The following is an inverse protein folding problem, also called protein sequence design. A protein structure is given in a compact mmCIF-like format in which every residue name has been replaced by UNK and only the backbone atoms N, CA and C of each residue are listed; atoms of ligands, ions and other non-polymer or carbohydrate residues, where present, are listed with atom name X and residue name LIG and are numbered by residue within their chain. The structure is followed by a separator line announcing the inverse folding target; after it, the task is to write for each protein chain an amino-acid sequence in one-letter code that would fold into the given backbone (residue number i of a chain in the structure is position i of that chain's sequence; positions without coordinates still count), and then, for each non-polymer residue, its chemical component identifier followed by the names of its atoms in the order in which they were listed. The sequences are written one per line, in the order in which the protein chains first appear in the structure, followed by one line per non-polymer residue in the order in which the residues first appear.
data_IF_092777011667
#
_entry.id   IF_092777011667
#
_cell.length_a   1.000
_cell.length_b   1.000
_cell.length_c   1.000
_cell.angle_alpha   90.00
_cell.angle_beta   90.00
_cell.angle_gamma   90.00
#
_symmetry.space_group_name_H-M   'P 1'
#
loop_
_entity.id
_entity.type
_entity.pdbx_description
1 polymer ?
#
# COMPACT_ATOMS: atom_id res chain seq x y z
N UNK A 1 -98.15 17.41 46.57
CA UNK A 1 -98.85 16.63 46.61
C UNK A 1 -98.77 16.43 45.32
N UNK A 2 -97.45 15.44 45.05
CA UNK A 2 -97.44 14.26 44.25
C UNK A 2 -98.05 14.38 42.82
N UNK A 3 -97.76 13.41 41.88
CA UNK A 3 -96.92 12.44 41.71
C UNK A 3 -96.37 11.86 40.13
N UNK A 4 -95.37 11.56 39.39
CA UNK A 4 -94.86 10.57 38.44
C UNK A 4 -95.77 10.33 37.65
N UNK A 5 -95.09 9.87 36.13
CA UNK A 5 -94.47 8.75 35.32
C UNK A 5 -94.15 9.16 34.21
N UNK A 6 -92.97 9.29 33.19
CA UNK A 6 -92.32 8.61 32.18
C UNK A 6 -93.14 8.38 31.03
N UNK A 7 -92.31 8.83 30.38
CA UNK A 7 -91.51 7.90 29.22
C UNK A 7 -92.45 7.57 27.77
N UNK A 8 -92.02 8.30 26.64
CA UNK A 8 -91.97 7.55 25.49
C UNK A 8 -91.73 8.63 24.29
N UNK A 9 -90.14 8.86 23.36
CA UNK A 9 -89.76 7.62 22.33
C UNK A 9 -90.64 8.20 20.93
N UNK A 10 -89.41 8.30 20.27
CA UNK A 10 -89.50 8.03 18.76
C UNK A 10 -90.50 9.35 17.42
N UNK A 11 -89.58 9.24 16.65
CA UNK A 11 -89.99 9.69 15.29
C UNK A 11 -89.71 11.07 14.88
N UNK A 12 -89.32 11.59 13.73
CA UNK A 12 -88.29 11.09 12.85
C UNK A 12 -87.95 12.63 11.61
N UNK A 13 -86.80 12.21 10.90
CA UNK A 13 -86.88 12.43 9.51
C UNK A 13 -86.71 14.28 9.30
N UNK A 14 -85.88 14.64 8.44
CA UNK A 14 -84.71 14.27 7.19
C UNK A 14 -84.22 15.22 6.88
N UNK A 15 -82.97 14.94 6.52
CA UNK A 15 -82.23 15.45 5.40
C UNK A 15 -82.47 16.85 4.96
N UNK A 16 -81.14 17.18 5.01
CA UNK A 16 -80.32 18.65 4.16
C UNK A 16 -79.38 18.45 3.87
N UNK A 17 -78.99 18.33 2.92
CA UNK A 17 -77.84 17.78 1.91
C UNK A 17 -76.49 18.22 2.42
N UNK A 18 -75.13 17.40 2.22
CA UNK A 18 -74.03 17.68 2.82
C UNK A 18 -73.65 18.29 1.04
N UNK A 19 -72.80 19.78 1.47
CA UNK A 19 -71.98 20.24 0.72
C UNK A 19 -70.58 20.04 1.04
N UNK A 20 -70.11 18.99 0.55
CA UNK A 20 -68.19 18.20 0.76
C UNK A 20 -67.81 19.02 -0.30
N UNK A 21 -66.83 20.35 -0.02
CA UNK A 21 -66.16 21.13 -1.21
C UNK A 21 -64.93 20.00 -0.15
N UNK A 22 -64.07 19.63 -0.66
CA UNK A 22 -62.92 19.04 -0.55
C UNK A 22 -62.21 20.08 -0.47
N UNK A 23 -61.37 20.68 0.51
CA UNK A 23 -60.08 21.01 0.48
C UNK A 23 -59.12 20.53 0.37
N UNK A 24 -58.98 20.33 -1.02
CA UNK A 24 -57.96 19.03 -1.29
C UNK A 24 -56.47 19.79 -1.00
N UNK A 25 -55.88 19.71 0.05
CA UNK A 25 -54.61 19.48 0.16
C UNK A 25 -53.71 18.93 -0.04
N UNK A 26 -53.53 19.25 -0.83
CA UNK A 26 -52.25 18.40 -2.34
C UNK A 26 -51.41 19.15 -1.54
N UNK A 27 -50.14 18.74 -0.57
CA UNK A 27 -49.24 17.09 -1.41
C UNK A 27 -48.76 16.60 -0.06
N UNK A 28 -48.85 15.52 -0.39
CA UNK A 28 -48.43 14.60 1.04
C UNK A 28 -46.77 14.90 0.15
N UNK A 29 -45.98 15.20 1.35
CA UNK A 29 -44.52 15.71 0.60
C UNK A 29 -43.89 13.79 1.10
N UNK A 30 -43.61 13.37 0.45
CA UNK A 30 -42.78 12.31 0.18
C UNK A 30 -40.99 13.20 0.30
N UNK A 31 -41.17 13.46 1.18
CA UNK A 31 -39.57 13.72 1.54
C UNK A 31 -39.24 11.63 0.83
N UNK A 32 -38.53 12.06 -0.59
CA UNK A 32 -37.44 10.69 0.08
C UNK A 32 -36.61 11.19 0.64
N UNK A 33 -36.50 10.30 1.75
CA UNK A 33 -35.53 10.18 2.96
C UNK A 33 -34.54 9.89 2.24
N UNK A 34 -33.56 10.48 1.67
CA UNK A 34 -32.33 10.44 1.25
C UNK A 34 -31.42 9.52 2.63
N UNK A 35 -31.59 8.13 2.77
CA UNK A 35 -30.49 7.44 3.50
C UNK A 35 -29.16 7.58 3.18
N UNK A 36 -28.59 8.60 3.23
CA UNK A 36 -26.92 8.09 3.26
C UNK A 36 -26.68 6.92 3.61
N UNK A 37 -26.33 6.14 2.48
CA UNK A 37 -25.76 4.96 3.66
C UNK A 37 -24.01 5.46 3.48
N UNK A 38 -23.37 5.99 4.63
CA UNK A 38 -22.37 6.33 4.68
C UNK A 38 -22.04 4.61 4.30
N UNK A 39 -21.69 4.36 3.18
CA UNK A 39 -20.36 3.71 2.80
C UNK A 39 -19.38 4.40 3.66
N UNK A 40 -18.33 4.02 4.49
CA UNK A 40 -17.07 4.18 5.05
C UNK A 40 -16.45 3.88 3.89
N UNK A 41 -16.20 4.98 3.17
CA UNK A 41 -15.20 4.77 1.75
C UNK A 41 -13.69 4.92 2.49
N UNK A 42 -13.44 3.55 2.80
CA UNK A 42 -11.59 2.91 3.84
C UNK A 42 -11.33 3.59 2.53
N UNK A 43 -10.50 4.66 2.98
CA UNK A 43 -9.32 4.74 2.05
C UNK A 43 -8.08 4.64 2.78
N UNK A 44 -7.76 2.92 1.90
CA UNK A 44 -6.37 2.85 1.90
C UNK A 44 -5.31 3.58 1.46
N UNK A 45 -4.59 4.15 2.60
CA UNK A 45 -3.17 4.67 2.14
C UNK A 45 -1.95 4.16 1.88
N UNK A 46 -1.76 3.36 0.71
CA UNK A 46 -0.68 2.69 0.43
C UNK A 46 0.80 3.51 0.32
N UNK A 47 1.53 3.02 0.83
CA UNK A 47 3.01 3.91 1.17
C UNK A 47 3.99 2.61 0.06
N UNK A 48 4.96 3.70 -0.67
CA UNK A 48 5.89 2.92 -1.35
C UNK A 48 7.35 3.56 -0.77
N UNK A 49 7.62 2.51 -0.08
CA UNK A 49 9.17 2.36 0.58
C UNK A 49 10.25 1.35 0.37
N UNK A 50 10.94 1.77 -0.44
CA UNK A 50 12.56 1.00 -0.75
C UNK A 50 13.65 1.51 0.15
N UNK A 51 14.60 0.65 0.64
CA UNK A 51 15.60 1.46 1.01
C UNK A 51 16.87 0.20 0.91
N UNK A 52 18.22 0.40 1.79
CA UNK A 52 19.41 -0.55 1.67
C UNK A 52 19.25 -0.60 3.08
N UNK A 53 19.80 -2.26 3.33
CA UNK A 53 20.11 -2.33 4.79
C UNK A 53 20.88 -3.38 4.50
N UNK A 54 21.36 -3.97 6.07
CA UNK A 54 22.99 -4.56 6.28
C UNK A 54 21.71 -5.86 6.78
N UNK A 55 20.94 -5.84 7.16
CA UNK A 55 20.37 -7.22 7.39
C UNK A 55 18.61 -7.00 6.28
N UNK A 56 17.90 -8.39 6.19
CA UNK A 56 17.20 -8.62 5.76
C UNK A 56 15.73 -7.74 6.54
N UNK A 57 16.28 -7.46 7.76
CA UNK A 57 14.94 -7.11 8.99
C UNK A 57 15.41 -5.59 8.77
N UNK A 58 16.44 -4.80 8.11
CA UNK A 58 16.39 -3.70 8.66
C UNK A 58 15.45 -2.91 8.62
N UNK A 59 15.41 -1.80 10.06
CA UNK A 59 14.19 -0.92 9.65
C UNK A 59 14.62 0.44 8.88
N UNK A 60 13.97 1.25 7.52
CA UNK A 60 13.88 2.12 7.06
C UNK A 60 15.14 3.68 7.85
N UNK A 61 15.86 3.52 7.66
CA UNK A 61 17.27 4.69 8.30
C UNK A 61 16.69 5.68 7.64
N UNK A 62 15.93 6.16 6.69
CA UNK A 62 15.57 7.32 5.60
C UNK A 62 17.01 7.61 5.48
N UNK A 63 17.71 7.23 5.12
CA UNK A 63 19.07 7.46 4.67
C UNK A 63 19.68 6.69 3.64
N UNK A 64 20.79 7.06 2.93
CA UNK A 64 21.95 6.14 2.28
C UNK A 64 22.42 5.19 3.52
N UNK A 65 22.17 3.91 3.11
CA UNK A 65 23.14 3.05 3.94
C UNK A 65 24.79 3.08 3.35
N UNK A 66 25.60 3.16 4.00
CA UNK A 66 26.87 3.35 4.39
C UNK A 66 27.67 1.88 5.28
N UNK A 67 28.41 1.27 4.57
CA UNK A 67 28.98 -0.04 4.88
C UNK A 67 30.48 -0.14 4.61
N UNK A 68 31.49 -0.70 5.67
CA UNK A 68 33.17 -0.96 4.75
C UNK A 68 32.70 -2.14 4.34
N UNK A 69 33.69 -2.25 3.09
CA UNK A 69 33.81 -3.02 2.11
C UNK A 69 35.63 -3.67 2.01
N UNK A 70 35.71 -4.71 1.98
CA UNK A 70 37.38 -5.04 2.06
C UNK A 70 37.52 -6.15 0.54
N UNK A 71 38.72 -5.48 0.19
CA UNK A 71 38.85 -5.61 -1.06
C UNK A 71 39.01 -7.30 -1.37
N UNK A 72 38.22 -8.15 -2.50
CA UNK A 72 38.28 -9.11 -3.03
C UNK A 72 36.99 -10.12 -1.99
N UNK A 73 36.60 -9.81 -0.90
CA UNK A 73 35.90 -9.90 -0.19
C UNK A 73 34.33 -9.99 -0.57
N UNK A 74 33.46 -10.79 -0.38
CA UNK A 74 32.07 -10.97 -0.44
C UNK A 74 31.55 -9.14 0.83
N UNK A 75 30.83 -8.55 -0.06
CA UNK A 75 30.13 -8.33 1.38
C UNK A 75 28.81 -8.24 0.64
N UNK A 76 27.53 -8.58 1.95
CA UNK A 76 26.51 -8.58 1.33
C UNK A 76 25.41 -7.46 2.29
N UNK A 77 23.98 -6.88 1.55
CA UNK A 77 23.75 -6.04 1.83
C UNK A 77 21.80 -6.16 1.01
N UNK A 78 21.38 -5.90 1.59
CA UNK A 78 19.52 -6.11 1.19
C UNK A 78 19.14 -4.46 0.64
N UNK A 79 17.99 -4.63 -0.33
CA UNK A 79 17.38 -3.78 -1.15
C UNK A 79 15.79 -4.54 -0.52
N UNK A 80 15.21 -3.44 0.56
CA UNK A 80 14.20 -3.95 1.07
C UNK A 80 12.90 -3.16 0.69
N UNK A 81 11.84 -3.96 0.17
CA UNK A 81 10.52 -3.32 0.28
C UNK A 81 9.52 -3.29 1.73
N UNK A 82 9.69 -2.27 2.35
CA UNK A 82 8.60 -2.31 3.61
C UNK A 82 7.45 -1.79 3.59
N UNK A 83 7.36 -1.28 2.00
CA UNK A 83 5.92 -0.55 1.77
C UNK A 83 4.85 -1.27 1.46
N UNK A 84 3.87 -1.07 1.04
CA UNK A 84 2.58 -1.76 0.91
C UNK A 84 2.71 -2.05 -0.24
N UNK A 85 3.57 -1.27 -1.41
CA UNK A 85 3.00 -1.21 -2.80
C UNK A 85 4.56 -2.27 -3.33
N UNK A 86 4.30 -3.20 -3.96
CA UNK A 86 5.05 -3.59 -5.23
C UNK A 86 5.83 -3.14 -5.80
N UNK A 87 7.08 -3.14 -6.27
CA UNK A 87 7.70 -2.11 -7.53
C UNK A 87 7.96 -3.15 -8.70
N UNK A 88 7.85 -2.62 -9.65
CA UNK A 88 8.43 -3.35 -11.45
C UNK A 88 9.69 -3.05 -11.67
N UNK A 89 10.16 -1.77 -10.82
CA UNK A 89 11.35 -1.32 -11.40
C UNK A 89 11.75 -0.50 -10.33
N UNK A 90 12.72 -0.08 -9.94
CA UNK A 90 13.64 0.79 -9.22
C UNK A 90 15.64 1.21 -9.38
N UNK A 91 15.85 2.08 -9.29
CA UNK A 91 16.93 2.86 -9.15
C UNK A 91 17.84 2.63 -8.14
N UNK A 92 19.14 1.92 -8.04
CA UNK A 92 20.06 1.66 -7.22
C UNK A 92 21.82 2.73 -7.52
N UNK A 93 21.82 3.45 -7.09
CA UNK A 93 23.47 4.14 -6.86
C UNK A 93 24.27 3.53 -5.96
N UNK A 94 25.17 3.11 -6.49
CA UNK A 94 26.38 2.94 -5.35
C UNK A 94 27.70 4.05 -6.01
N UNK A 95 27.86 4.60 -4.65
CA UNK A 95 29.28 5.40 -4.66
C UNK A 95 30.53 4.90 -3.75
N UNK A 96 31.77 5.11 -4.47
CA UNK A 96 32.62 4.10 -4.64
C UNK A 96 33.69 5.13 -4.99
N UNK A 97 35.19 5.55 -4.43
CA UNK A 97 35.84 6.22 -4.68
C UNK A 97 36.51 5.69 -6.23
N UNK A 98 37.23 6.73 -6.84
CA UNK A 98 37.17 6.83 -7.92
C UNK A 98 38.39 5.66 -8.47
N UNK A 99 38.24 4.87 -9.48
CA UNK A 99 38.79 3.79 -10.02
C UNK A 99 38.72 2.03 -9.02
N UNK A 100 37.57 2.54 -8.23
CA UNK A 100 36.52 1.18 -7.56
C UNK A 100 36.41 0.64 -9.04
N UNK A 101 37.05 -1.05 -9.64
CA UNK A 101 35.87 -1.82 -10.60
C UNK A 101 35.44 -2.58 -9.10
N UNK A 102 33.80 -3.08 -9.80
CA UNK A 102 33.18 -4.07 -9.14
C UNK A 102 33.78 -5.16 -9.73
N UNK A 103 33.76 -6.21 -8.93
CA UNK A 103 34.63 -7.30 -9.94
C UNK A 103 33.10 -8.37 -9.95
N UNK A 104 32.14 -8.49 -8.62
CA UNK A 104 31.12 -9.11 -8.67
C UNK A 104 29.93 -8.05 -8.32
N UNK A 105 28.79 -8.02 -8.82
CA UNK A 105 27.47 -8.26 -8.00
C UNK A 105 26.47 -9.22 -8.78
N UNK A 106 25.82 -9.69 -7.73
CA UNK A 106 24.69 -10.69 -7.70
C UNK A 106 23.64 -10.74 -6.24
N UNK A 107 22.60 -11.47 -6.85
CA UNK A 107 21.26 -11.37 -6.15
C UNK A 107 20.99 -12.85 -6.43
N UNK A 108 19.88 -13.13 -4.77
CA UNK A 108 19.57 -14.19 -5.01
C UNK A 108 17.86 -14.06 -5.11
N UNK A 109 17.47 -15.50 -4.90
CA UNK A 109 15.85 -14.77 -5.78
C UNK A 109 15.47 -13.80 -4.42
N UNK A 110 13.61 -13.45 -4.63
CA UNK A 110 13.33 -12.56 -3.47
C UNK A 110 12.96 -13.42 -2.20
N UNK A 111 13.25 -12.92 -1.10
CA UNK A 111 12.90 -13.19 0.26
C UNK A 111 14.26 -14.63 0.75
N UNK A 112 15.13 -14.86 -0.33
CA UNK A 112 16.29 -15.54 0.15
C UNK A 112 17.53 -14.63 0.21
N UNK A 113 18.19 -15.32 1.59
CA UNK A 113 19.30 -15.22 1.87
C UNK A 113 20.19 -15.76 1.14
N UNK A 114 21.71 -15.11 0.97
CA UNK A 114 23.03 -15.89 1.00
C UNK A 114 23.03 -16.73 1.97
N UNK A 115 23.42 -17.77 1.97
CA UNK A 115 24.02 -18.90 3.24
C UNK A 115 25.28 -18.92 3.18
N UNK A 116 25.91 -18.78 2.07
CA UNK A 116 27.86 -18.52 1.69
C UNK A 116 28.23 -17.70 0.52
N UNK A 117 29.21 -17.46 0.58
CA UNK A 117 29.87 -16.45 -0.53
C UNK A 117 29.01 -17.18 -1.95
N UNK A 118 28.58 -16.76 -2.93
CA UNK A 118 28.43 -17.06 -3.98
C UNK A 118 26.99 -18.20 -3.81
N UNK A 119 26.13 -18.43 -2.98
CA UNK A 119 25.32 -19.46 -2.20
C UNK A 119 23.85 -18.88 -2.02
N UNK A 120 23.11 -18.97 -2.46
CA UNK A 120 21.70 -18.59 -2.44
C UNK A 120 21.10 -19.74 -1.33
N UNK A 121 20.25 -19.68 -0.31
CA UNK A 121 19.83 -20.63 0.53
C UNK A 121 18.92 -21.16 -0.23
N UNK A 122 18.04 -20.84 -1.51
CA UNK A 122 17.57 -22.10 -2.34
C UNK A 122 18.09 -21.37 -3.53
N UNK A 123 17.65 -22.22 -4.61
CA UNK A 123 18.15 -21.73 -6.32
C UNK A 123 19.25 -21.88 -6.52
N UNK A 124 19.77 -20.62 -7.41
CA UNK A 124 20.65 -19.82 -7.67
C UNK A 124 20.29 -18.47 -7.61
N UNK A 125 22.05 -17.68 -7.95
CA UNK A 125 22.12 -16.42 -7.94
C UNK A 125 22.34 -16.06 -9.32
N UNK A 126 21.55 -14.68 -9.96
CA UNK A 126 21.88 -13.88 -10.98
C UNK A 126 22.80 -12.68 -10.62
N UNK A 127 23.00 -12.55 -11.66
CA UNK A 127 24.18 -11.73 -11.86
C UNK A 127 23.85 -10.46 -12.41
N UNK A 128 24.38 -9.32 -11.86
CA UNK A 128 23.61 -7.87 -11.92
C UNK A 128 25.50 -6.87 -12.32
N UNK A 129 24.46 -6.56 -13.29
CA UNK A 129 25.34 -5.37 -13.75
C UNK A 129 25.22 -3.95 -13.02
N UNK A 130 26.21 -3.22 -12.80
CA UNK A 130 25.86 -2.01 -12.20
C UNK A 130 27.77 -1.42 -12.32
N UNK A 131 27.13 0.14 -12.22
CA UNK A 131 28.61 1.33 -12.78
C UNK A 131 28.46 1.85 -10.95
N UNK A 132 30.31 1.96 -10.46
CA UNK A 132 30.68 2.46 -9.95
C UNK A 132 30.33 3.97 -10.14
N UNK A 133 30.14 4.60 -8.84
CA UNK A 133 29.04 6.23 -9.47
C UNK A 133 28.03 6.21 -9.97
N UNK A 134 27.63 5.51 -10.40
CA UNK A 134 26.79 5.93 -11.47
C UNK A 134 25.03 5.24 -11.26
N UNK A 135 23.87 6.03 -11.24
CA UNK A 135 22.79 5.40 -11.30
C UNK A 135 22.61 4.85 -12.11
N UNK A 136 22.02 2.87 -11.67
CA UNK A 136 21.56 1.97 -12.60
C UNK A 136 19.98 1.38 -12.41
N UNK A 137 20.05 1.57 -12.98
CA UNK A 137 17.99 1.23 -13.18
C UNK A 137 18.03 -0.69 -13.12
N UNK A 138 17.36 -1.37 -12.31
CA UNK A 138 17.21 -2.40 -12.14
C UNK A 138 15.23 -2.58 -12.54
N UNK A 139 15.31 -3.76 -13.73
CA UNK A 139 13.98 -3.83 -13.81
C UNK A 139 13.79 -5.53 -13.12
N UNK A 140 13.24 -5.30 -12.20
CA UNK A 140 13.04 -6.61 -11.54
C UNK A 140 11.78 -5.85 -10.32
N UNK A 141 11.07 -7.12 -9.92
CA UNK A 141 9.70 -7.27 -9.52
C UNK A 141 10.23 -7.35 -8.30
N UNK A 142 10.01 -6.46 -7.13
CA UNK A 142 10.32 -6.62 -5.72
C UNK A 142 8.92 -6.44 -5.29
N UNK A 143 8.39 -7.29 -4.16
CA UNK A 143 7.14 -6.96 -3.73
C UNK A 143 7.13 -6.56 -2.53
N UNK A 144 5.72 -6.29 -2.56
CA UNK A 144 5.57 -5.37 -0.98
C UNK A 144 5.51 -6.45 0.05
N UNK A 145 6.66 -5.79 1.07
CA UNK A 145 7.46 -6.87 2.82
C UNK A 145 8.11 -7.85 1.76
N UNK A 146 8.96 -7.82 0.94
CA UNK A 146 9.97 -7.91 0.45
C UNK A 146 11.37 -7.92 0.30
N UNK A 147 12.42 -8.63 0.18
CA UNK A 147 13.81 -8.09 0.24
C UNK A 147 14.65 -9.23 -1.22
N UNK A 148 15.08 -8.17 -1.66
CA UNK A 148 16.61 -8.93 -2.29
C UNK A 148 17.70 -9.29 -1.03
N UNK A 149 18.26 -10.37 -1.39
CA UNK A 149 20.05 -10.05 -0.97
C UNK A 149 20.52 -10.00 -1.99
N UNK A 150 21.82 -9.13 -1.72
CA UNK A 150 22.93 -8.84 -2.66
C UNK A 150 24.55 -9.03 -2.26
N UNK A 151 24.97 -9.47 -3.39
CA UNK A 151 26.52 -9.92 -3.01
C UNK A 151 27.19 -8.88 -3.76
N UNK A 152 28.28 -7.89 -3.40
CA UNK A 152 29.09 -7.23 -4.23
C UNK A 152 30.60 -7.69 -3.75
N UNK A 153 31.27 -7.69 -5.27
CA UNK A 153 32.85 -7.91 -4.59
C UNK A 153 33.58 -6.64 -5.65
N UNK A 154 34.14 -6.05 -4.94
CA UNK A 154 34.84 -5.22 -5.20
C UNK A 154 36.67 -5.23 -4.92
N UNK A 155 37.49 -4.30 -5.67
CA UNK A 155 38.81 -4.30 -6.03
C UNK A 155 39.42 -3.40 -4.42
N UNK A 156 38.96 -2.65 -4.26
CA UNK A 156 39.32 -1.81 -3.11
C UNK A 156 38.66 -1.62 -1.59
N UNK A 157 39.75 -1.22 -0.66
CA UNK A 157 38.86 -1.12 0.62
C UNK A 157 38.67 0.06 0.90
N UNK A 158 36.93 0.29 1.04
CA UNK A 158 36.47 1.28 1.36
C UNK A 158 35.23 1.41 1.91
N UNK A 159 34.49 2.30 2.52
CA UNK A 159 33.07 2.51 2.27
C UNK A 159 32.45 2.98 1.00
N UNK A 160 31.35 1.79 1.04
CA UNK A 160 30.30 1.75 0.26
C UNK A 160 28.98 2.59 0.80
N UNK A 161 28.28 3.58 -0.42
CA UNK A 161 27.39 4.22 0.05
C UNK A 161 26.36 3.71 -1.11
N UNK A 162 25.14 3.12 -0.53
CA UNK A 162 23.73 2.57 -2.01
C UNK A 162 23.11 3.76 -1.61
N UNK A 163 22.61 4.24 -2.04
CA UNK A 163 21.30 5.08 -2.96
C UNK A 163 20.43 3.91 -3.26
N UNK A 164 18.95 4.33 -3.10
CA UNK A 164 18.03 3.74 -3.68
C UNK A 164 16.17 4.21 -4.18
N UNK A 165 16.20 4.45 -4.94
CA UNK A 165 15.67 5.28 -5.21
C UNK A 165 13.94 4.65 -6.13
N UNK A 166 13.05 4.53 -6.26
CA UNK A 166 11.79 4.17 -7.18
C UNK A 166 10.99 5.26 -7.54
N UNK A 167 9.85 4.92 -8.69
CA UNK A 167 9.30 6.46 -8.82
C UNK A 167 7.83 5.68 -8.84
N UNK A 168 6.90 6.54 -8.53
CA UNK A 168 5.43 5.93 -8.67
C UNK A 168 4.57 5.18 -9.68
N UNK A 169 5.14 5.93 -11.22
CA UNK A 169 5.04 4.96 -12.31
C UNK A 169 5.07 3.65 -12.47
N UNK A 170 6.29 3.05 -11.78
CA UNK A 170 6.25 1.52 -11.32
C UNK A 170 6.03 0.85 -10.45
N UNK A 171 4.76 1.49 -9.64
CA UNK A 171 4.56 0.68 -8.78
C UNK A 171 3.33 -0.46 -9.14
N UNK A 172 3.27 -1.90 -8.83
CA UNK A 172 2.63 -2.35 -8.93
C UNK A 172 1.60 -3.05 -7.81
N UNK A 173 0.50 -2.49 -8.18
CA UNK A 173 -1.01 -2.55 -6.96
C UNK A 173 -1.69 -4.00 -7.45
N UNK A 174 -0.67 -4.86 -7.95
CA UNK A 174 -1.77 -5.82 -7.76
C UNK A 174 -1.79 -6.92 -6.89
N UNK A 175 -2.94 -6.99 -6.21
CA UNK A 175 -3.12 -7.68 -5.17
C UNK A 175 -3.35 -6.26 -3.77
N UNK A 176 -3.20 -4.84 -3.70
CA UNK A 176 -3.83 -4.07 -3.05
C UNK A 176 -5.57 -3.79 -3.40
N UNK A 177 -6.30 -4.43 -2.37
CA UNK A 177 -7.63 -4.27 -2.46
C UNK A 177 -8.09 -3.16 -1.44
N UNK A 178 -8.39 -2.04 -1.92
CA UNK A 178 -9.21 -1.18 -1.97
C UNK A 178 -10.60 -1.71 -0.92
N UNK A 179 -9.96 -1.90 0.56
CA UNK A 179 -11.29 -2.76 1.39
C UNK A 179 -12.24 -1.56 1.49
#
# INVERSE_FOLDING_TARGET
MGSKRRTASLVATAMGALLLAPIQSTTISFASQATANPSTLSLSTGRMEIYAGDTSTAINPFSSLTTPVINGRAKFFYIINSGNFGLSRFTVTLTLPAGTAIANFRRCGPNIDFVANDTCGSGGYSSLTISANSATTFILTLPAGSFYALQLRQNKNTNLVINISANSAHINTSGVTNS
#
